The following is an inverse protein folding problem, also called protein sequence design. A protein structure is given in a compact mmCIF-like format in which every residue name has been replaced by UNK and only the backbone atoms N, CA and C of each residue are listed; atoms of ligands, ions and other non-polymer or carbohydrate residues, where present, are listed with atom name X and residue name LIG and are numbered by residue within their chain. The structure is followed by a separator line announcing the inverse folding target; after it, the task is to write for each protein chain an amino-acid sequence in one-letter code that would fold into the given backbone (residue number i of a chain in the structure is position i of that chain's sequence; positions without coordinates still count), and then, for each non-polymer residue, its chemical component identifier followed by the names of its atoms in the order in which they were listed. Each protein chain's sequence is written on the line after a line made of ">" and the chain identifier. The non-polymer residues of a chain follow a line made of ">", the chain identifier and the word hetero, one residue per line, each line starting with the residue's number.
data_IF_721462125807
#
_entry.id   IF_721462125807
#
_cell.length_a   1.000
_cell.length_b   1.000
_cell.length_c   1.000
_cell.angle_alpha   90.00
_cell.angle_beta   90.00
_cell.angle_gamma   90.00
#
_symmetry.space_group_name_H-M   'P 1'
#
loop_
_entity.id
_entity.type
_entity.pdbx_description
1 polymer ?
#
# COMPACT_ATOMS: atom_id res chain seq x y z
N UNK A 1 -23.48 -6.23 -9.05
CA UNK A 1 -23.70 -7.85 -10.32
C UNK A 1 -25.31 -7.69 -10.29
N UNK A 2 -26.43 -7.34 -10.01
CA UNK A 2 -27.16 -7.35 -10.19
C UNK A 2 -27.62 -6.29 -11.61
N UNK A 3 -26.89 -5.39 -11.52
CA UNK A 3 -27.02 -4.48 -12.37
C UNK A 3 -26.27 -4.82 -14.16
N UNK A 4 -25.75 -5.67 -14.26
CA UNK A 4 -25.05 -6.23 -15.11
C UNK A 4 -26.29 -7.21 -16.59
N UNK A 5 -27.14 -7.97 -15.63
CA UNK A 5 -28.05 -8.57 -15.96
C UNK A 5 -29.65 -7.58 -16.51
N UNK A 6 -29.94 -6.39 -15.55
CA UNK A 6 -30.55 -5.56 -15.98
C UNK A 6 -29.76 -4.29 -16.86
N UNK A 7 -28.83 -4.51 -17.05
CA UNK A 7 -27.64 -3.27 -18.60
C UNK A 7 -27.96 -4.40 -19.64
N UNK A 8 -28.01 -5.58 -19.68
CA UNK A 8 -27.89 -6.59 -20.58
C UNK A 8 -29.58 -6.60 -21.41
N UNK A 9 -30.32 -6.64 -19.97
CA UNK A 9 -31.90 -5.98 -20.32
C UNK A 9 -32.61 -5.19 -21.43
N UNK A 10 -31.43 -3.96 -21.17
CA UNK A 10 -31.49 -2.86 -21.69
C UNK A 10 -30.52 -2.85 -23.40
N UNK A 11 -30.09 -3.68 -23.67
CA UNK A 11 -29.49 -3.91 -24.84
C UNK A 11 -28.01 -3.57 -24.60
N UNK A 12 -27.75 -3.07 -23.87
CA UNK A 12 -25.78 -2.58 -23.62
C UNK A 12 -25.48 -3.69 -23.13
N UNK A 13 -24.53 -3.80 -24.19
CA UNK A 13 -23.22 -4.78 -24.10
C UNK A 13 -22.74 -4.73 -23.20
N UNK A 14 -22.44 -5.40 -21.74
CA UNK A 14 -22.01 -5.88 -20.53
C UNK A 14 -20.24 -6.25 -20.69
N UNK A 15 -20.83 -6.87 -21.87
CA UNK A 15 -18.87 -7.85 -22.38
C UNK A 15 -18.22 -6.49 -22.72
N UNK A 16 -18.63 -6.16 -23.70
CA UNK A 16 -17.68 -5.09 -24.66
C UNK A 16 -17.26 -3.65 -23.58
N UNK A 17 -17.98 -3.47 -22.76
CA UNK A 17 -17.25 -2.36 -21.64
C UNK A 17 -16.67 -2.79 -20.49
N UNK A 18 -16.91 -4.26 -20.44
CA UNK A 18 -15.80 -4.84 -19.29
C UNK A 18 -14.39 -5.03 -19.85
N UNK A 19 -14.52 -5.36 -21.30
CA UNK A 19 -13.45 -5.74 -21.78
C UNK A 19 -12.39 -4.51 -22.22
N UNK A 20 -13.40 -3.37 -22.02
CA UNK A 20 -12.76 -2.12 -22.43
C UNK A 20 -12.19 -1.45 -21.71
N UNK A 21 -12.62 -1.67 -19.72
CA UNK A 21 -12.46 -1.30 -18.42
C UNK A 21 -11.19 -2.27 -18.36
N UNK A 22 -11.04 -3.54 -18.90
CA UNK A 22 -9.53 -4.52 -18.26
C UNK A 22 -8.82 -3.79 -19.41
N UNK A 23 -9.18 -3.79 -20.80
CA UNK A 23 -7.82 -3.13 -21.29
C UNK A 23 -7.00 -2.11 -21.09
N UNK A 24 -8.01 -1.22 -20.21
CA UNK A 24 -7.67 0.29 -20.72
C UNK A 24 -6.51 -0.13 -18.77
N UNK A 25 -7.01 -0.74 -18.04
CA UNK A 25 -6.29 -0.99 -16.61
C UNK A 25 -4.80 -1.45 -16.76
N UNK A 26 -5.03 -3.07 -18.26
CA UNK A 26 -4.04 -3.68 -18.49
C UNK A 26 -2.72 -3.06 -19.04
N UNK A 27 -3.77 -1.62 -19.55
CA UNK A 27 -2.43 -0.67 -20.41
C UNK A 27 -1.67 -0.32 -19.21
N UNK A 28 -2.03 0.12 -18.62
CA UNK A 28 -1.79 0.96 -17.37
C UNK A 28 -0.98 0.19 -16.38
N UNK A 29 -1.30 -0.87 -16.14
CA UNK A 29 -0.35 -1.98 -15.44
C UNK A 29 0.77 -2.62 -16.04
N UNK A 30 0.90 -2.74 -18.02
CA UNK A 30 1.57 -3.07 -18.37
C UNK A 30 3.48 -1.80 -18.75
N UNK A 31 2.50 -0.65 -18.76
CA UNK A 31 3.06 0.57 -18.58
C UNK A 31 4.23 1.13 -17.20
N UNK A 32 3.67 0.25 -16.24
CA UNK A 32 4.22 0.49 -14.82
C UNK A 32 5.06 -0.38 -14.40
N UNK A 33 4.72 -1.79 -15.04
CA UNK A 33 5.82 -2.59 -14.98
C UNK A 33 6.68 -2.64 -15.66
N UNK A 34 6.88 -2.54 -17.19
CA UNK A 34 8.04 -1.87 -17.92
C UNK A 34 8.85 -0.88 -17.19
N UNK A 35 8.62 -0.04 -16.70
CA UNK A 35 9.52 1.16 -16.34
C UNK A 35 9.91 0.55 -15.27
N UNK A 36 8.96 0.00 -14.18
CA UNK A 36 9.78 -0.73 -12.78
C UNK A 36 10.56 -1.50 -13.69
N UNK A 37 10.72 -2.56 -14.04
CA UNK A 37 11.73 -3.77 -14.96
C UNK A 37 13.12 -2.77 -15.47
N UNK A 38 12.76 -1.64 -16.38
CA UNK A 38 13.65 -0.60 -16.64
C UNK A 38 14.70 0.00 -15.36
N UNK A 39 14.06 0.53 -14.30
CA UNK A 39 14.51 1.06 -12.83
C UNK A 39 15.33 -0.21 -12.13
N UNK A 40 14.92 -0.87 -12.23
CA UNK A 40 15.87 -1.91 -11.54
C UNK A 40 17.32 -2.91 -12.55
N UNK A 41 17.16 -2.39 -13.90
CA UNK A 41 17.97 -2.89 -14.83
C UNK A 41 18.32 -4.55 -14.70
N UNK A 42 17.98 -5.26 -13.59
CA UNK A 42 17.91 -6.69 -14.35
C UNK A 42 17.05 -7.67 -13.61
N UNK A 43 16.66 -8.77 -13.96
CA UNK A 43 15.52 -9.26 -13.81
C UNK A 43 16.12 -10.44 -12.88
N UNK A 44 15.32 -10.28 -11.56
CA UNK A 44 15.66 -11.57 -10.53
C UNK A 44 14.34 -11.82 -10.08
N UNK A 45 13.67 -13.25 -9.81
CA UNK A 45 12.80 -13.91 -9.96
C UNK A 45 12.01 -13.65 -8.24
N UNK A 46 13.40 -13.34 -7.23
CA UNK A 46 13.00 -12.99 -6.29
C UNK A 46 12.69 -11.50 -6.46
N UNK A 47 13.15 -10.71 -6.78
CA UNK A 47 12.75 -9.27 -7.03
C UNK A 47 11.49 -8.73 -7.34
N UNK A 48 11.56 -9.66 -8.86
CA UNK A 48 10.02 -9.95 -9.89
C UNK A 48 8.81 -9.96 -8.68
N UNK A 49 9.38 -11.25 -8.30
CA UNK A 49 8.03 -12.39 -7.34
C UNK A 49 7.86 -12.44 -6.57
N UNK A 50 8.61 -11.28 -5.63
CA UNK A 50 8.31 -11.57 -3.86
C UNK A 50 7.09 -11.64 -3.78
N UNK A 51 6.65 -12.51 -3.19
CA UNK A 51 5.29 -12.87 -2.49
C UNK A 51 5.18 -11.60 -1.06
N UNK A 52 6.46 -11.47 -0.68
CA UNK A 52 5.78 -10.82 0.96
C UNK A 52 6.61 -9.32 0.36
N UNK A 53 7.41 -8.52 -0.50
CA UNK A 53 7.13 -7.39 -0.88
C UNK A 53 6.54 -6.30 -1.49
N UNK A 54 6.33 -7.32 -2.85
CA UNK A 54 5.31 -6.84 -4.32
C UNK A 54 3.68 -7.15 -3.89
N UNK A 55 3.40 -8.44 -4.05
CA UNK A 55 1.72 -9.28 -3.81
C UNK A 55 1.19 -8.77 -2.76
N UNK A 56 1.60 -8.67 -1.47
CA UNK A 56 0.85 -8.36 -0.32
C UNK A 56 0.61 -6.58 -0.52
N UNK A 57 2.08 -6.24 -0.84
CA UNK A 57 2.16 -4.52 -0.88
C UNK A 57 0.68 -3.91 -1.89
N UNK A 58 0.55 -4.79 -2.93
CA UNK A 58 -0.24 -3.75 -3.83
C UNK A 58 -2.06 -4.57 -3.37
N UNK A 59 -1.75 -5.58 -2.93
CA UNK A 59 -2.89 -5.80 -2.58
C UNK A 59 -3.45 -4.67 -0.69
N UNK A 60 -1.99 -4.49 0.02
CA UNK A 60 -2.69 -3.61 0.66
C UNK A 60 -2.74 -2.33 0.51
N UNK A 61 -2.25 -1.47 -0.34
CA UNK A 61 -2.67 -0.43 -0.94
C UNK A 61 -3.77 -0.31 -1.73
N UNK A 62 -4.33 -0.82 -2.12
CA UNK A 62 -6.13 -1.15 -2.49
C UNK A 62 -6.98 -1.57 -1.42
N UNK A 63 -7.29 -1.98 -0.04
CA UNK A 63 -7.18 -2.39 1.33
C UNK A 63 -7.38 -0.98 1.94
N UNK A 64 -6.11 -0.31 2.21
CA UNK A 64 -6.03 0.88 3.22
C UNK A 64 -6.29 2.39 2.36
N UNK A 65 -6.17 2.01 1.07
CA UNK A 65 -6.82 3.33 0.01
C UNK A 65 -8.23 3.27 0.17
N UNK A 66 -9.01 1.87 0.41
CA UNK A 66 -10.81 1.56 0.33
C UNK A 66 -11.01 1.13 -0.59
N UNK A 67 -11.30 0.03 -0.52
CA UNK A 67 -12.09 -0.94 -1.41
C UNK A 67 -13.66 -0.38 -2.87
N UNK A 68 -13.48 -0.11 -3.78
CA UNK A 68 -14.17 0.10 -4.12
C UNK A 68 -14.28 1.85 -4.63
N UNK A 69 -13.20 2.05 -4.12
CA UNK A 69 -13.21 3.74 -4.87
C UNK A 69 -12.32 4.48 -5.64
N UNK A 70 -12.56 5.21 -6.55
CA UNK A 70 -11.82 5.44 -7.74
C UNK A 70 -10.10 6.48 -7.50
N UNK A 71 -10.19 6.84 -6.37
CA UNK A 71 -9.55 7.82 -5.41
C UNK A 71 -8.26 6.95 -4.38
N UNK A 72 -9.40 5.68 -4.06
CA UNK A 72 -8.34 5.54 -3.07
C UNK A 72 -7.32 4.92 -2.82
N UNK A 73 -6.68 3.98 -4.45
CA UNK A 73 -5.63 3.49 -4.84
C UNK A 73 -4.56 4.26 -4.56
N UNK A 74 -4.51 5.50 -5.12
CA UNK A 74 -3.82 6.82 -5.24
C UNK A 74 -2.91 7.19 -3.53
N UNK A 75 -4.46 7.50 -2.98
CA UNK A 75 -4.03 7.75 -1.48
C UNK A 75 -3.40 6.16 -0.66
N UNK A 76 -3.94 5.51 -0.97
CA UNK A 76 -3.09 4.16 -0.03
C UNK A 76 -2.06 4.25 -1.00
N UNK A 77 -1.67 4.17 -1.65
CA UNK A 77 -0.21 4.01 -2.47
C UNK A 77 0.31 5.24 -1.98
N UNK A 78 0.08 6.81 -1.59
CA UNK A 78 0.84 7.49 -0.85
C UNK A 78 0.68 7.24 0.48
N UNK A 79 -0.14 7.07 1.56
CA UNK A 79 -0.07 6.69 2.54
C UNK A 79 1.10 5.69 2.94
N UNK A 80 1.17 4.32 2.40
CA UNK A 80 1.72 2.77 2.04
C UNK A 80 3.33 3.56 2.24
N UNK A 81 3.46 3.71 0.74
CA UNK A 81 4.96 4.14 0.77
C UNK A 81 5.37 5.79 1.65
N UNK A 82 4.80 6.46 2.24
CA UNK A 82 5.04 7.38 2.95
C UNK A 82 5.45 6.35 4.47
N UNK A 83 4.39 5.56 5.10
CA UNK A 83 4.98 5.18 6.07
C UNK A 83 6.05 3.76 6.00
N UNK A 84 6.20 3.15 5.37
CA UNK A 84 7.63 2.37 4.52
C UNK A 84 8.74 2.89 4.65
N UNK A 85 8.78 4.62 3.88
CA UNK A 85 9.90 4.96 4.07
C UNK A 85 10.05 5.91 5.65
N UNK A 86 9.54 6.55 6.21
CA UNK A 86 9.51 6.45 7.72
C UNK A 86 10.04 5.24 8.23
N UNK A 87 9.57 4.29 8.36
CA UNK A 87 9.95 2.81 8.84
C UNK A 87 11.26 2.48 8.48
N UNK A 88 11.98 3.09 7.57
CA UNK A 88 13.06 2.46 6.44
C UNK A 88 14.10 3.40 6.88
N UNK A 89 13.87 4.83 7.06
CA UNK A 89 14.81 5.99 7.22
C UNK A 89 14.52 6.40 8.19
N UNK A 90 13.51 6.93 8.74
CA UNK A 90 13.20 7.80 9.79
C UNK A 90 13.59 7.11 11.74
N UNK A 91 12.92 5.75 11.73
CA UNK A 91 13.34 5.46 12.99
C UNK A 91 14.13 4.42 12.87
N UNK A 92 14.75 4.14 11.82
CA UNK A 92 15.73 2.86 11.88
C UNK A 92 17.35 3.45 11.11
N UNK A 93 17.21 4.43 10.05
CA UNK A 93 18.51 5.12 9.75
C UNK A 93 18.90 5.88 11.08
N UNK A 94 18.36 6.27 12.10
CA UNK A 94 18.90 6.89 13.17
C UNK A 94 19.40 6.18 13.84
N UNK A 95 19.51 5.06 14.01
CA UNK A 95 19.90 3.69 15.11
C UNK A 95 21.29 3.36 14.12
N UNK A 96 21.03 3.53 12.64
CA UNK A 96 22.27 3.01 11.80
C UNK A 96 23.01 4.24 12.06
N UNK A 97 22.85 5.40 11.91
CA UNK A 97 23.75 6.81 12.19
C UNK A 97 24.63 6.24 13.53
N UNK A 98 23.20 6.07 14.74
CA UNK A 98 24.03 6.16 15.85
C UNK A 98 25.05 4.78 16.43
N UNK A 99 25.13 3.91 15.49
CA UNK A 99 25.00 2.57 15.70
C UNK A 99 26.76 2.78 14.52
N UNK A 100 26.79 3.49 13.49
CA UNK A 100 28.11 3.71 12.81
C UNK A 100 29.02 4.92 13.75
N UNK A 101 28.31 6.04 14.42
CA UNK A 101 28.85 7.10 15.19
C UNK A 101 29.82 6.23 16.19
N UNK A 102 29.68 4.87 16.89
CA UNK A 102 29.62 4.63 18.32
C UNK A 102 30.93 3.94 18.23
N UNK A 103 31.16 3.97 16.52
CA UNK A 103 32.84 2.98 16.39
C UNK A 103 32.95 1.32 17.07
N UNK A 104 31.87 1.09 18.06
CA UNK A 104 32.07 -0.42 18.53
C UNK A 104 31.24 -1.70 17.81
N UNK A 105 32.47 -2.54 17.51
CA UNK A 105 31.72 -3.54 16.45
C UNK A 105 30.81 -4.36 16.82
N UNK A 106 30.91 -4.18 18.51
CA UNK A 106 29.56 -5.08 19.47
C UNK A 106 27.78 -4.30 18.95
N UNK A 107 27.79 -3.10 18.43
CA UNK A 107 26.65 -2.11 18.12
C UNK A 107 26.24 -2.32 16.80
N UNK A 108 27.33 -2.75 15.90
CA UNK A 108 26.81 -2.53 14.50
C UNK A 108 26.50 -3.99 14.46
N UNK A 109 26.44 -5.21 14.89
CA UNK A 109 26.30 -6.22 14.68
C UNK A 109 24.57 -6.44 15.66
N UNK A 110 23.90 -5.90 16.81
CA UNK A 110 22.75 -5.41 17.18
C UNK A 110 21.79 -4.61 16.59
N UNK A 111 22.68 -3.60 15.49
CA UNK A 111 22.17 -2.74 14.74
C UNK A 111 21.95 -3.64 13.61
N UNK A 112 22.49 -4.49 12.98
CA UNK A 112 22.40 -5.38 11.88
C UNK A 112 20.98 -6.75 12.21
N UNK A 113 20.89 -6.88 13.14
CA UNK A 113 19.87 -7.69 13.78
C UNK A 113 18.69 -7.25 13.73
N UNK A 114 18.33 -5.49 14.57
CA UNK A 114 17.38 -5.00 14.58
C UNK A 114 16.45 -4.64 13.07
N UNK A 115 18.42 -4.28 11.99
CA UNK A 115 17.48 -3.83 11.05
C UNK A 115 17.05 -5.01 10.28
N UNK A 116 17.12 -6.29 10.22
CA UNK A 116 16.29 -7.40 10.02
C UNK A 116 14.85 -7.89 10.38
N UNK A 117 14.99 -7.66 11.44
CA UNK A 117 13.29 -7.52 12.69
C UNK A 117 12.57 -6.05 11.80
N UNK A 118 13.16 -5.05 11.18
CA UNK A 118 11.76 -4.43 10.64
C UNK A 118 11.08 -4.63 9.85
N UNK A 119 11.22 -5.64 9.49
CA UNK A 119 9.81 -6.32 8.73
C UNK A 119 8.45 -6.66 9.47
N UNK A 120 9.00 -7.12 10.37
CA UNK A 120 7.68 -8.00 11.14
C UNK A 120 7.37 -6.74 12.18
N UNK A 121 8.27 -5.30 12.73
CA UNK A 121 7.79 -3.98 13.07
C UNK A 121 6.80 -3.50 11.86
N UNK A 122 7.02 -3.94 10.98
CA UNK A 122 5.87 -3.30 9.64
C UNK A 122 4.94 -3.99 9.18
N UNK A 123 4.59 -5.40 9.56
CA UNK A 123 3.60 -6.13 9.41
C UNK A 123 3.14 -5.95 10.90
N UNK A 124 2.97 -6.44 12.27
CA UNK A 124 2.68 -5.34 12.92
C UNK A 124 1.71 -4.38 12.82
N UNK A 125 2.63 -2.89 12.38
CA UNK A 125 2.14 -1.57 12.47
C UNK A 125 0.85 -1.75 10.93
N UNK A 126 1.04 -2.73 9.93
CA UNK A 126 0.19 -3.19 8.63
C UNK A 126 -0.74 -3.85 9.45
N UNK A 127 -0.96 -4.50 10.07
CA UNK A 127 -2.35 -5.29 11.39
C UNK A 127 -2.76 -4.20 12.16
N UNK A 128 -2.21 -3.27 12.64
CA UNK A 128 -3.09 -2.65 13.35
C UNK A 128 -2.99 -1.36 12.30
N UNK A 129 -2.99 -0.74 10.94
CA UNK A 129 -3.44 0.10 10.21
C UNK A 129 -4.84 -0.74 9.54
N UNK A 130 -5.02 -1.92 9.92
CA UNK A 130 -6.16 -2.44 8.79
C UNK A 130 -7.03 -2.54 10.66
N UNK A 131 -6.65 -2.96 11.29
CA UNK A 131 -8.01 -3.03 12.59
C UNK A 131 -8.30 -1.37 12.92
N UNK A 132 -7.59 -0.37 12.68
CA UNK A 132 -8.00 0.65 12.59
C UNK A 132 -8.91 1.29 11.94
N UNK A 133 -8.72 0.75 10.33
CA UNK A 133 -9.72 1.42 9.44
C UNK A 133 -10.00 0.25 8.54
N UNK A 134 -10.71 -0.54 8.31
CA UNK A 134 -11.54 -1.68 7.94
C UNK A 134 -12.11 -1.55 6.51
N UNK A 135 -12.38 -0.07 6.44
CA UNK A 135 -13.03 0.16 5.09
C UNK A 135 -11.81 1.07 4.27
N UNK A 136 -11.06 1.40 4.56
CA UNK A 136 -9.57 2.12 4.25
C UNK A 136 -10.14 3.78 4.59
N UNK A 137 -9.22 4.40 4.18
CA UNK A 137 -7.91 5.89 4.49
C UNK A 137 -9.64 6.53 3.57
N UNK A 138 -10.03 6.22 2.39
CA UNK A 138 -11.17 6.80 1.96
C UNK A 138 -12.40 6.62 2.15
N UNK A 139 -12.57 5.64 2.82
CA UNK A 139 -14.14 5.16 2.97
C UNK A 139 -14.72 5.64 3.56
N UNK A 140 -14.07 5.27 5.25
CA UNK A 140 -14.17 5.89 6.78
C UNK A 140 -13.43 7.49 6.58
N UNK A 141 -13.28 7.92 5.30
CA UNK A 141 -13.45 9.61 5.53
C UNK A 141 -14.03 10.46 6.73
N UNK A 142 -15.25 10.21 6.35
CA UNK A 142 -16.25 11.20 7.93
C UNK A 142 -15.75 10.33 9.17
N UNK A 143 -15.68 9.26 9.43
CA UNK A 143 -14.93 8.68 10.55
C UNK A 143 -13.51 9.21 11.17
N UNK A 144 -12.87 9.71 9.85
CA UNK A 144 -11.74 10.39 10.36
C UNK A 144 -11.91 11.55 10.82
N UNK A 145 -12.44 12.23 9.83
CA UNK A 145 -12.89 13.54 10.28
C UNK A 145 -13.44 13.94 11.75
N UNK A 146 -14.24 12.81 12.12
CA UNK A 146 -15.15 13.15 13.19
C UNK A 146 -14.29 12.49 14.46
N UNK A 147 -13.32 11.68 14.21
CA UNK A 147 -13.04 11.09 15.30
C UNK A 147 -11.35 12.28 15.55
N UNK A 148 -10.98 12.94 14.92
CA UNK A 148 -9.79 14.46 14.79
C UNK A 148 -10.57 15.61 15.42
N UNK A 149 -12.08 15.90 14.70
CA UNK A 149 -12.77 16.91 14.61
C UNK A 149 -13.72 16.46 15.49
N UNK A 150 -13.69 16.47 17.11
CA UNK A 150 -15.27 16.53 17.33
C UNK A 150 -16.11 17.46 17.61
N UNK A 151 -17.15 17.87 16.71
CA UNK A 151 -18.07 18.58 16.63
C UNK A 151 -18.96 17.59 18.02
N UNK A 152 -18.89 18.31 19.24
CA UNK A 152 -20.13 18.11 19.93
C UNK A 152 -21.06 18.04 19.44
N UNK A 153 -22.05 17.05 20.01
CA UNK A 153 -23.44 17.12 19.22
C UNK A 153 -24.27 18.54 19.84
N UNK A 154 -24.35 19.25 19.03
CA UNK A 154 -25.50 20.25 19.64
C UNK A 154 -26.77 19.93 19.13
N UNK A 155 -27.40 19.51 20.99
CA UNK A 155 -28.68 19.58 20.74
C UNK A 155 -29.81 19.79 20.41
#
# INVERSE_FOLDING_TARGET
>A
REDQDAAESLGINTHYYKMLSLAIAAFWTGVAGSLYMNYMGFIDPDVVFSLHDISIMAILVGIVGGVGTIHGPAVGAFVMVTVQELFRSGFFGLFKFLAKATGSSTIGRIAETITGAHILGFGILVVVVILVLPNGIVGDWPKIRNAFFRTKPAT
#
